data_IF_916305131248
#
_entry.id   IF_916305131248
#
_cell.length_a   1.000
_cell.length_b   1.000
_cell.length_c   1.000
_cell.angle_alpha   90.00
_cell.angle_beta   90.00
_cell.angle_gamma   90.00
#
_symmetry.space_group_name_H-M   'P 1'
#
loop_
_entity.id
_entity.type
_entity.pdbx_description
1 polymer ?
#
# COMPACT_ATOMS: atom_id res chain seq x y z
N UNK A 1 2.02 -7.29 -0.35
CA UNK A 1 1.51 -8.42 -0.97
C UNK A 1 0.29 -9.34 -0.17
N UNK A 2 0.19 -9.13 0.79
CA UNK A 2 -1.28 -9.59 1.32
C UNK A 2 -2.43 -8.34 0.49
N UNK A 3 -1.98 -7.33 0.98
CA UNK A 3 -3.22 -6.17 0.41
C UNK A 3 -3.49 -6.77 -1.54
N UNK A 4 -2.19 -6.77 -2.12
CA UNK A 4 -2.06 -6.88 -3.50
C UNK A 4 -2.70 -8.30 -4.16
N UNK A 5 -2.36 -9.18 -3.32
CA UNK A 5 -2.82 -10.38 -3.23
C UNK A 5 -4.53 -10.16 -3.22
N UNK A 6 -5.03 -9.97 -2.35
CA UNK A 6 -6.51 -9.81 -1.94
C UNK A 6 -7.32 -8.62 -2.81
N UNK A 7 -6.49 -7.83 -3.84
CA UNK A 7 -6.72 -6.77 -4.85
C UNK A 7 -7.08 -7.71 -5.79
N UNK A 8 -5.64 -8.40 -6.37
CA UNK A 8 -6.02 -9.10 -7.42
C UNK A 8 -7.00 -10.68 -7.41
N UNK A 9 -7.31 -10.86 -6.36
CA UNK A 9 -8.32 -11.78 -6.36
C UNK A 9 -9.75 -12.02 -5.88
N UNK A 10 -9.83 -9.76 -6.33
CA UNK A 10 -10.97 -9.59 -6.58
C UNK A 10 -12.03 -9.53 -4.83
N UNK A 11 -10.79 -10.19 -4.05
CA UNK A 11 -11.46 -10.12 -2.45
C UNK A 11 -11.65 -8.50 -1.79
N UNK A 12 -11.02 -7.84 -2.16
CA UNK A 12 -11.08 -6.34 -1.80
C UNK A 12 -11.42 -4.98 -2.82
N UNK A 13 -12.69 -4.65 -3.07
CA UNK A 13 -12.66 -3.41 -4.28
C UNK A 13 -12.41 -2.07 -4.01
N UNK A 14 -11.39 -1.55 -4.62
CA UNK A 14 -10.71 -0.27 -4.40
C UNK A 14 -12.12 0.95 -4.69
N UNK A 15 -12.79 0.63 -5.50
CA UNK A 15 -13.52 1.32 -6.32
C UNK A 15 -14.74 2.17 -4.37
N UNK A 16 -14.86 1.43 -3.89
CA UNK A 16 -15.57 1.63 -2.60
C UNK A 16 -14.68 2.81 -1.81
N UNK A 17 -13.65 2.41 -1.82
CA UNK A 17 -12.22 2.65 -0.59
C UNK A 17 -11.70 4.36 -1.31
N UNK A 18 -11.90 4.75 -2.69
CA UNK A 18 -11.80 5.49 -3.44
C UNK A 18 -12.90 6.59 -3.19
N UNK A 19 -14.43 5.79 -3.50
CA UNK A 19 -15.33 6.71 -3.15
C UNK A 19 -15.29 7.27 -1.71
N UNK A 20 -14.74 6.62 -0.84
CA UNK A 20 -15.07 6.66 0.74
C UNK A 20 -14.04 7.81 1.08
N UNK A 21 -12.83 7.71 0.16
CA UNK A 21 -12.11 8.92 0.00
C UNK A 21 -11.95 9.97 -0.25
N UNK A 22 -12.63 10.06 -1.50
CA UNK A 22 -13.34 11.40 -2.13
C UNK A 22 -14.69 12.52 -1.15
N UNK A 23 -15.33 11.78 -0.02
CA UNK A 23 -16.22 12.20 0.69
C UNK A 23 -15.81 12.27 1.95
N UNK A 24 -14.58 11.93 2.14
CA UNK A 24 -13.86 12.63 3.33
C UNK A 24 -13.97 13.31 3.99
N UNK A 25 -14.37 14.04 4.99
CA UNK A 25 -14.40 15.58 5.71
C UNK A 25 -13.12 15.72 5.36
N UNK A 26 -12.30 17.14 4.52
CA UNK A 26 -11.18 17.27 4.61
C UNK A 26 -10.83 18.46 5.64
N UNK A 27 -12.16 19.22 6.41
CA UNK A 27 -12.08 20.09 7.09
C UNK A 27 -11.26 19.11 8.78
N UNK A 28 -12.27 18.08 9.02
CA UNK A 28 -11.68 16.93 9.84
C UNK A 28 -10.08 16.47 9.99
N UNK A 29 -10.35 16.03 8.50
CA UNK A 29 -9.09 15.82 8.26
C UNK A 29 -7.66 16.95 8.62
N UNK A 30 -7.73 17.95 8.32
CA UNK A 30 -7.18 19.14 8.46
C UNK A 30 -6.78 19.47 9.63
N UNK A 31 -7.82 19.56 10.99
CA UNK A 31 -8.28 19.12 12.49
C UNK A 31 -7.27 18.55 12.58
N UNK A 32 -7.18 16.96 12.33
CA UNK A 32 -6.57 16.32 13.02
C UNK A 32 -5.26 15.97 12.47
N UNK A 33 -5.06 16.29 11.28
CA UNK A 33 -3.00 17.16 11.25
C UNK A 33 -2.62 18.08 11.92
N UNK A 34 -3.29 18.98 12.07
CA UNK A 34 -2.93 20.00 12.98
C UNK A 34 -2.83 19.77 14.44
N UNK A 35 -3.70 18.83 14.76
CA UNK A 35 -3.66 18.37 16.27
C UNK A 35 -2.49 17.44 16.71
N UNK A 36 -1.93 16.71 15.40
CA UNK A 36 -0.83 15.93 15.85
C UNK A 36 0.39 17.13 15.06
N UNK A 37 0.71 17.97 15.70
CA UNK A 37 1.64 19.19 15.19
C UNK A 37 1.80 19.19 13.35
N UNK A 38 1.36 18.83 12.84
CA UNK A 38 1.57 19.00 11.36
C UNK A 38 0.98 20.42 11.10
N UNK A 39 2.05 22.04 11.19
CA UNK A 39 1.25 22.78 10.45
C UNK A 39 0.52 23.18 9.07
N UNK A 40 1.86 22.83 8.22
CA UNK A 40 1.42 22.98 7.00
C UNK A 40 0.89 21.52 6.44
N UNK A 41 -0.58 21.73 5.76
CA UNK A 41 -1.12 20.51 5.36
C UNK A 41 -1.33 20.50 4.11
N UNK A 42 -0.70 21.87 3.29
CA UNK A 42 -0.73 21.33 1.86
C UNK A 42 -0.39 20.61 0.84
N UNK A 43 1.06 20.12 1.80
CA UNK A 43 1.41 19.04 0.86
C UNK A 43 0.88 18.00 0.89
N UNK A 44 0.27 17.38 2.26
CA UNK A 44 -0.77 16.00 2.47
C UNK A 44 -1.95 16.28 1.39
N UNK A 45 -2.54 17.40 1.46
CA UNK A 45 -3.57 17.74 0.70
C UNK A 45 -3.54 17.02 -0.96
N UNK A 46 -2.16 18.15 -1.32
CA UNK A 46 -1.79 17.75 -2.78
C UNK A 46 -1.51 16.44 -2.64
N UNK A 47 -1.24 15.58 -1.98
CA UNK A 47 -0.30 14.07 -2.13
C UNK A 47 -1.95 13.33 -2.29
N UNK A 48 -2.54 13.29 -1.42
CA UNK A 48 -3.62 13.02 -1.38
C UNK A 48 -4.99 13.06 -2.26
N UNK A 49 -4.87 14.27 -2.97
CA UNK A 49 -5.64 14.46 -4.48
C UNK A 49 -4.78 13.65 -5.53
N UNK A 50 -3.91 13.76 -5.58
CA UNK A 50 -2.58 13.06 -6.37
C UNK A 50 -2.93 11.35 -6.18
N UNK A 51 -3.14 10.71 -4.94
CA UNK A 51 -3.41 9.52 -4.44
C UNK A 51 -4.42 8.98 -4.75
N UNK A 52 -5.60 9.75 -4.37
CA UNK A 52 -7.01 9.48 -5.02
C UNK A 52 -6.95 9.54 -6.80
N UNK A 53 -6.20 10.27 -7.31
CA UNK A 53 -6.65 10.66 -8.98
C UNK A 53 -6.02 9.47 -9.66
N UNK A 54 -4.78 9.10 -9.18
CA UNK A 54 -4.49 8.19 -9.94
C UNK A 54 -5.03 6.79 -9.78
N UNK A 55 -5.96 6.27 -8.74
CA UNK A 55 -6.53 5.41 -8.09
C UNK A 55 -5.25 4.34 -7.73
N UNK A 56 -4.58 4.93 -7.29
CA UNK A 56 -2.75 4.32 -6.80
C UNK A 56 -3.29 3.13 -6.01
N UNK A 57 -4.13 2.24 -5.73
CA UNK A 57 -4.03 0.82 -5.36
C UNK A 57 -4.31 -0.37 -6.79
N UNK A 58 -4.64 0.30 -7.38
CA UNK A 58 -5.10 -0.32 -8.98
C UNK A 58 -4.28 -0.43 -9.61
N UNK A 59 -2.69 0.20 -9.69
CA UNK A 59 -1.61 0.63 -9.87
C UNK A 59 -0.82 -1.11 -9.20
N UNK A 60 -1.38 -1.44 -7.93
CA UNK A 60 -0.87 -2.76 -6.90
C UNK A 60 -1.34 -3.88 -7.36
N UNK A 61 -2.53 -3.72 -8.29
CA UNK A 61 -2.57 -5.33 -8.89
C UNK A 61 -1.70 -5.91 -9.73
N UNK A 62 -0.54 -5.76 -10.50
CA UNK A 62 0.13 -5.39 -11.31
C UNK A 62 1.71 -5.78 -10.44
N UNK A 63 1.99 -7.40 -10.38
CA UNK A 63 2.94 -7.52 -9.18
C UNK A 63 4.07 -7.29 -9.71
N UNK A 64 4.15 -6.61 -11.02
CA UNK A 64 5.35 -5.89 -11.26
C UNK A 64 5.63 -3.99 -10.47
N UNK A 65 4.38 -4.01 -10.56
CA UNK A 65 4.87 -2.82 -9.93
C UNK A 65 4.65 -2.80 -8.11
N UNK A 66 4.48 -3.82 -7.69
CA UNK A 66 5.34 -4.21 -6.27
C UNK A 66 6.62 -4.24 -5.99
N UNK A 67 6.92 -4.86 -6.86
CA UNK A 67 8.51 -4.72 -7.18
C UNK A 67 9.46 -3.62 -6.99
N UNK A 68 8.76 -2.98 -8.03
CA UNK A 68 9.30 -1.22 -8.34
C UNK A 68 9.04 -0.53 -7.36
N UNK A 69 7.79 -1.01 -6.38
CA UNK A 69 7.50 0.47 -5.12
C UNK A 69 8.73 -0.20 -4.13
N UNK A 70 8.82 -1.57 -3.99
CA UNK A 70 10.29 -1.61 -3.15
C UNK A 70 11.56 -1.05 -3.20
N UNK A 71 11.74 -1.72 -4.58
CA UNK A 71 12.93 -0.64 -5.17
C UNK A 71 13.71 0.37 -4.77
N UNK A 72 11.78 1.33 -4.76
CA UNK A 72 11.77 2.53 -4.58
C UNK A 72 12.34 3.02 -3.31
N UNK A 73 11.43 1.90 -2.21
CA UNK A 73 11.56 2.68 -1.29
C UNK A 73 13.21 2.40 -0.66
N UNK A 74 13.34 0.80 -1.54
CA UNK A 74 15.17 0.35 -0.54
C UNK A 74 16.12 1.58 -0.91
N UNK A 75 15.84 2.00 -2.42
CA UNK A 75 16.77 3.22 -2.91
C UNK A 75 16.73 4.21 -2.06
N UNK A 76 15.87 4.78 -1.31
CA UNK A 76 15.20 6.16 -0.56
C UNK A 76 16.07 6.10 0.94
N UNK A 77 15.67 4.66 1.54
CA UNK A 77 16.20 3.96 2.96
C UNK A 77 17.66 3.64 2.73
N UNK A 78 18.24 3.13 2.39
CA UNK A 78 19.91 3.02 2.00
C UNK A 78 20.72 3.74 1.07
N UNK A 79 21.75 4.23 1.79
CA UNK A 79 22.36 4.94 1.55
C UNK A 79 23.58 4.30 0.27
N UNK A 80 23.25 3.23 0.22
CA UNK A 80 24.30 2.48 -1.29
C UNK A 80 22.93 1.51 -1.75
N UNK A 81 22.32 2.04 -2.86
CA UNK A 81 21.67 0.90 -3.32
C UNK A 81 21.51 -0.33 -4.02
N UNK A 82 20.81 -1.13 -3.67
CA UNK A 82 21.13 -2.26 -4.57
C UNK A 82 21.56 -2.45 -5.61
N UNK A 83 22.77 -3.63 -6.62
CA UNK A 83 23.00 -3.13 -7.38
C UNK A 83 22.34 -4.15 -8.39
N UNK A 84 22.09 -4.29 -9.69
CA UNK A 84 20.93 -4.86 -10.28
C UNK A 84 20.86 -6.25 -10.41
N UNK A 85 22.31 -6.91 -10.10
CA UNK A 85 21.82 -8.68 -9.74
C UNK A 85 21.57 -8.57 -8.24
N UNK A 86 21.90 -8.21 -7.24
CA UNK A 86 20.67 -7.68 -5.81
C UNK A 86 18.86 -7.88 -5.82
N UNK A 87 19.45 -6.61 -7.17
CA UNK A 87 17.63 -6.38 -7.55
C UNK A 87 16.84 -7.84 -8.21
N UNK A 88 17.68 -8.25 -8.88
CA UNK A 88 17.54 -9.70 -9.63
C UNK A 88 16.99 -10.81 -8.60
N UNK A 89 17.50 -10.76 -7.89
CA UNK A 89 17.99 -12.09 -6.77
C UNK A 89 16.77 -11.55 -5.55
N UNK A 90 16.37 -10.62 -5.34
CA UNK A 90 15.60 -10.15 -4.51
C UNK A 90 14.29 -10.31 -5.27
N UNK A 91 14.07 -10.02 -6.54
CA UNK A 91 12.91 -10.55 -7.20
C UNK A 91 12.66 -11.74 -7.19
N UNK A 92 13.16 -12.86 -7.32
CA UNK A 92 13.04 -14.03 -7.25
C UNK A 92 12.70 -14.62 -5.58
N UNK A 93 13.14 -13.82 -4.86
CA UNK A 93 12.67 -14.43 -3.48
C UNK A 93 11.21 -13.79 -3.10
N UNK A 94 11.31 -12.74 -3.77
CA UNK A 94 9.80 -11.91 -3.66
C UNK A 94 8.86 -12.42 -4.63
N UNK A 95 9.36 -13.48 -5.28
CA UNK A 95 8.06 -14.13 -6.21
C UNK A 95 8.09 -15.27 -5.58
N UNK A 96 8.84 -15.88 -4.96
CA UNK A 96 8.66 -17.41 -4.36
C UNK A 96 7.69 -17.12 -3.01
N UNK A 97 8.17 -15.95 -2.28
CA UNK A 97 7.17 -15.21 -1.21
C UNK A 97 6.15 -15.36 -1.46
N UNK A 98 5.33 -14.41 -3.01
CA UNK A 98 4.06 -14.82 -3.53
C UNK A 98 3.54 -15.69 -3.22
N UNK A 99 4.30 -16.89 -4.17
CA UNK A 99 2.99 -17.94 -4.04
C UNK A 99 3.34 -18.91 -3.22
N UNK A 100 4.09 -18.75 -2.40
CA UNK A 100 3.77 -19.24 -0.71
C UNK A 100 2.58 -19.04 -0.21
N UNK A 101 2.78 -17.64 -0.22
CA UNK A 101 1.63 -16.50 0.84
C UNK A 101 0.30 -17.07 -0.14
N UNK A 102 0.08 -16.93 -1.57
CA UNK A 102 -1.11 -17.65 -2.10
C UNK A 102 -1.77 -18.70 -1.70
N UNK A 103 -1.14 -19.70 -0.95
CA UNK A 103 -1.69 -20.93 -0.27
C UNK A 103 -2.28 -20.35 1.00
N UNK A 104 -2.22 -19.33 1.71
CA UNK A 104 -2.63 -19.24 2.91
C UNK A 104 -2.98 -17.31 3.34
N UNK A 105 -2.84 -17.05 2.00
CA UNK A 105 -3.08 -15.46 2.17
C UNK A 105 -4.41 -15.11 3.00
N UNK A 106 -5.48 -15.99 2.73
CA UNK A 106 -7.10 -15.93 3.79
C UNK A 106 -7.08 -15.90 4.77
N UNK A 107 -6.21 -17.12 5.35
CA UNK A 107 -6.06 -17.20 6.68
C UNK A 107 -5.61 -16.10 7.57
N UNK A 108 -4.21 -15.51 7.17
CA UNK A 108 -3.98 -14.49 7.59
C UNK A 108 -4.61 -13.26 7.57
N UNK A 109 -5.54 -13.11 6.69
CA UNK A 109 -6.61 -11.86 6.15
C UNK A 109 -7.34 -12.09 7.53
N UNK A 110 -7.87 -13.23 7.57
CA UNK A 110 -9.19 -13.70 9.04
C UNK A 110 -8.49 -13.43 10.32
N UNK A 111 -7.41 -14.14 10.41
CA UNK A 111 -6.73 -13.88 11.74
C UNK A 111 -6.39 -12.18 12.09
N UNK A 112 -6.31 -11.89 11.56
CA UNK A 112 -5.80 -10.13 11.69
C UNK A 112 -7.53 -9.35 11.96
N UNK A 113 -8.29 -9.86 11.07
CA UNK A 113 -9.93 -9.36 11.53
C UNK A 113 -10.25 -9.96 12.72
N UNK A 114 -9.86 -11.22 12.70
CA UNK A 114 -10.39 -11.58 14.54
C UNK A 114 -9.76 -10.27 15.24
N UNK A 115 -8.58 -10.20 15.59
CA UNK A 115 -7.85 -9.71 16.32
C UNK A 115 -8.23 -8.22 16.26
N UNK A 116 -8.87 -7.48 15.01
CA UNK A 116 -9.15 -6.17 15.32
C UNK A 116 -10.59 -5.87 15.57
N UNK A 117 -11.65 -7.08 16.02
CA UNK A 117 -13.08 -6.90 16.22
C UNK A 117 -12.84 -7.36 17.66
N UNK A 118 -11.91 -7.88 17.98
CA UNK A 118 -11.78 -8.37 19.73
C UNK A 118 -10.87 -7.26 20.79
N UNK A 119 -10.44 -5.97 19.44
CA UNK A 119 -9.82 -4.91 20.00
C UNK A 119 -10.95 -3.84 20.68
#
# INVERSE_FOLDING_TARGET
>A
MLDSTLLTENHVQTVDFYSHLRQSDREAINRFLKLNNIQDTSQFFIFFDKFIQSNYLESYRESQNIMYALNRICMRVWKDPLSDNEILVLGDILNDYHQNLLGNYMEIFEEINVKLIDS
#
